data_IF_503497484028
#
_entry.id   IF_503497484028
#
_cell.length_a   1.000
_cell.length_b   1.000
_cell.length_c   1.000
_cell.angle_alpha   90.00
_cell.angle_beta   90.00
_cell.angle_gamma   90.00
#
_symmetry.space_group_name_H-M   'P 1'
#
loop_
_entity.id
_entity.type
_entity.pdbx_description
1 polymer ?
#
# COMPACT_ATOMS: atom_id res chain seq x y z
N UNK A 1 11.07 6.23 -8.93
CA UNK A 1 12.12 6.62 -10.14
C UNK A 1 13.43 6.48 -10.74
N UNK A 2 13.64 5.70 -11.44
CA UNK A 2 15.07 5.52 -12.45
C UNK A 2 15.66 6.12 -12.96
N UNK A 3 15.98 7.56 -13.31
CA UNK A 3 16.10 8.31 -14.19
C UNK A 3 17.70 8.94 -14.20
N UNK A 4 18.00 9.19 -12.76
CA UNK A 4 19.37 9.36 -12.56
C UNK A 4 20.72 8.15 -12.72
N UNK A 5 21.57 8.32 -13.23
CA UNK A 5 22.64 7.28 -13.54
C UNK A 5 22.99 6.27 -12.14
N UNK A 6 23.30 6.66 -10.96
CA UNK A 6 23.38 6.18 -10.23
C UNK A 6 22.08 5.53 -9.45
N UNK A 7 20.99 5.67 -9.47
CA UNK A 7 19.83 4.99 -9.33
C UNK A 7 19.83 3.75 -10.14
N UNK A 8 20.31 3.99 -11.60
CA UNK A 8 20.15 3.15 -12.77
C UNK A 8 21.45 2.04 -11.94
N UNK A 9 22.47 2.27 -11.73
CA UNK A 9 23.81 1.52 -11.60
C UNK A 9 23.06 0.60 -9.77
N UNK A 10 22.65 1.44 -8.87
CA UNK A 10 22.23 0.77 -7.61
C UNK A 10 20.90 0.15 -7.85
N UNK A 11 20.16 0.17 -8.54
CA UNK A 11 18.88 -0.67 -8.94
C UNK A 11 17.69 0.16 -7.87
N UNK A 12 17.87 1.31 -6.60
CA UNK A 12 17.37 1.83 -5.89
C UNK A 12 16.97 3.06 -5.94
N UNK A 13 16.36 3.76 -5.84
CA UNK A 13 15.95 5.28 -5.49
C UNK A 13 16.72 6.25 -4.39
N UNK A 14 17.83 7.05 -4.90
CA UNK A 14 18.29 7.55 -4.36
C UNK A 14 18.33 8.97 -3.83
N UNK A 15 17.09 9.89 -4.77
CA UNK A 15 16.69 10.53 -4.18
C UNK A 15 15.21 10.48 -4.02
N UNK A 16 14.47 11.45 -3.50
CA UNK A 16 13.29 11.64 -3.38
C UNK A 16 12.70 12.76 -4.30
N UNK A 17 11.51 11.93 -5.45
CA UNK A 17 11.20 12.20 -6.60
C UNK A 17 9.29 12.71 -6.39
N UNK A 18 9.23 13.66 -7.34
CA UNK A 18 7.68 13.84 -6.99
C UNK A 18 6.82 13.41 -8.84
N UNK A 19 6.02 12.72 -8.65
CA UNK A 19 5.18 12.41 -10.16
C UNK A 19 3.74 12.53 -9.55
N UNK A 20 3.33 13.00 -10.80
CA UNK A 20 1.85 13.26 -10.66
C UNK A 20 1.02 12.31 -12.17
N UNK A 21 0.02 12.30 -11.76
CA UNK A 21 -0.62 11.27 -12.65
C UNK A 21 -2.56 11.61 -12.90
N UNK A 22 -3.01 11.43 -13.46
CA UNK A 22 -4.99 11.31 -13.42
C UNK A 22 -5.36 10.40 -13.27
N UNK A 23 -6.57 10.04 -12.14
CA UNK A 23 -7.10 8.82 -12.48
C UNK A 23 -8.46 8.69 -11.76
N UNK A 24 -9.44 8.45 -12.36
CA UNK A 24 -10.56 8.08 -12.11
C UNK A 24 -11.12 9.79 -11.28
N UNK A 25 -10.24 10.56 -12.31
CA UNK A 25 -10.78 12.33 -12.25
C UNK A 25 -10.14 12.83 -10.87
N UNK A 26 -9.49 11.80 -10.44
CA UNK A 26 -8.42 12.51 -9.08
C UNK A 26 -7.30 12.72 -9.89
N UNK A 27 -6.35 13.68 -9.41
CA UNK A 27 -4.70 14.22 -9.53
C UNK A 27 -4.11 13.59 -8.15
N UNK A 28 -3.26 12.71 -8.54
CA UNK A 28 -2.93 11.95 -7.52
C UNK A 28 -1.12 12.54 -7.93
N UNK A 29 -0.72 12.88 -6.60
CA UNK A 29 0.60 13.31 -6.80
C UNK A 29 1.90 12.58 -5.70
N UNK A 30 2.13 11.25 -6.41
CA UNK A 30 3.14 10.67 -5.33
C UNK A 30 4.49 11.15 -5.24
N UNK A 31 4.87 11.33 -3.80
CA UNK A 31 6.01 11.70 -3.44
C UNK A 31 6.85 10.19 -3.03
N UNK A 32 7.89 9.61 -3.87
CA UNK A 32 8.53 8.54 -3.55
C UNK A 32 9.90 8.71 -2.59
N UNK A 33 9.94 8.37 -1.58
CA UNK A 33 10.74 8.22 -0.76
C UNK A 33 12.09 7.16 -0.99
N UNK A 34 13.43 7.51 -0.82
CA UNK A 34 14.22 6.87 -0.86
C UNK A 34 14.26 5.66 -0.27
N UNK A 35 14.02 4.19 -0.84
CA UNK A 35 14.74 3.05 -0.55
C UNK A 35 15.59 3.10 0.45
N UNK A 36 16.31 1.85 1.40
CA UNK A 36 17.63 1.84 2.12
C UNK A 36 18.41 3.01 2.50
N UNK A 37 18.50 2.62 3.54
CA UNK A 37 19.73 3.29 4.58
C UNK A 37 19.98 5.10 4.50
N UNK A 38 19.37 5.40 3.28
CA UNK A 38 19.35 6.55 3.36
C UNK A 38 18.19 7.45 3.92
N UNK A 39 18.28 7.60 4.78
CA UNK A 39 17.48 8.31 5.69
C UNK A 39 17.90 9.82 5.97
N UNK A 40 17.29 10.55 5.35
CA UNK A 40 18.18 12.01 4.88
C UNK A 40 16.90 13.54 5.14
N UNK A 41 17.37 14.23 5.76
CA UNK A 41 16.38 15.42 5.86
C UNK A 41 15.19 15.64 5.12
N UNK A 42 15.44 15.67 3.56
CA UNK A 42 14.91 15.39 2.69
C UNK A 42 13.89 13.95 2.80
N UNK A 43 14.24 13.35 3.21
CA UNK A 43 12.96 11.72 3.10
C UNK A 43 11.87 12.71 4.22
N UNK A 44 12.46 13.47 5.42
CA UNK A 44 11.36 14.19 6.22
C UNK A 44 10.66 15.25 6.00
N UNK A 45 11.27 15.94 4.84
CA UNK A 45 10.23 17.13 4.73
C UNK A 45 9.56 16.93 3.50
N UNK A 46 9.60 15.50 2.48
CA UNK A 46 8.99 14.87 2.07
C UNK A 46 7.48 14.35 2.60
N UNK A 47 7.86 13.71 3.75
CA UNK A 47 6.80 12.97 4.45
C UNK A 47 5.75 14.19 5.06
N UNK A 48 6.52 15.40 5.36
CA UNK A 48 5.62 16.61 6.04
C UNK A 48 4.66 17.03 4.82
N UNK A 49 5.05 16.99 3.56
CA UNK A 49 4.48 18.01 2.43
C UNK A 49 3.26 16.43 2.29
N UNK A 50 3.10 14.90 2.59
CA UNK A 50 2.36 14.41 2.34
C UNK A 50 1.05 14.26 3.08
N UNK A 51 -0.41 14.21 2.70
CA UNK A 51 -1.79 13.99 3.16
C UNK A 51 -2.05 12.65 3.39
N UNK A 52 -1.48 11.48 2.98
CA UNK A 52 -1.28 10.27 3.20
C UNK A 52 -0.06 9.54 2.97
N UNK A 53 0.48 8.00 3.61
CA UNK A 53 1.36 7.14 3.45
C UNK A 53 0.93 6.11 2.88
N UNK A 54 1.82 6.08 2.02
CA UNK A 54 1.55 4.15 1.34
C UNK A 54 3.18 3.56 2.00
N UNK A 55 2.65 2.48 2.97
CA UNK A 55 4.17 1.97 3.80
C UNK A 55 3.89 0.34 2.68
N UNK A 56 4.98 0.43 1.94
CA UNK A 56 5.84 -0.91 1.17
C UNK A 56 6.31 -1.76 2.10
N UNK A 57 5.61 -2.67 2.06
CA UNK A 57 6.14 -4.16 2.99
C UNK A 57 6.88 -5.02 1.82
N UNK A 58 8.24 -5.65 1.94
CA UNK A 58 8.25 -7.10 1.10
C UNK A 58 7.77 -7.87 1.82
N UNK A 59 7.05 -8.64 1.55
CA UNK A 59 6.54 -10.28 1.65
C UNK A 59 7.65 -10.90 2.42
N UNK A 60 8.69 -11.35 1.66
CA UNK A 60 9.23 -12.24 2.04
C UNK A 60 10.62 -11.66 3.37
N UNK A 61 10.83 -9.88 4.00
CA UNK A 61 11.65 -9.59 4.54
C UNK A 61 10.98 -9.21 5.94
N UNK A 62 9.03 -8.68 5.84
CA UNK A 62 8.58 -8.20 6.42
C UNK A 62 9.24 -6.86 7.48
N UNK A 63 8.88 -6.14 7.93
CA UNK A 63 9.16 -5.00 8.47
C UNK A 63 10.65 -4.91 9.28
N UNK A 64 11.04 -3.86 7.77
CA UNK A 64 12.85 -3.54 7.99
C UNK A 64 13.12 -2.26 8.90
N UNK A 65 14.46 -2.12 9.26
CA UNK A 65 14.87 -1.33 10.24
C UNK A 65 14.09 0.29 9.51
N UNK A 66 14.43 0.69 7.98
CA UNK A 66 13.82 1.91 7.21
C UNK A 66 12.35 1.86 7.45
N UNK A 67 11.94 1.08 7.29
CA UNK A 67 10.39 1.32 7.33
C UNK A 67 9.97 1.76 8.88
N UNK A 68 10.28 0.83 10.27
CA UNK A 68 10.40 1.66 10.99
C UNK A 68 10.49 3.20 11.45
N UNK A 69 11.49 3.60 10.77
CA UNK A 69 11.64 5.14 11.09
C UNK A 69 11.10 5.65 10.04
N UNK A 70 10.37 5.86 8.57
CA UNK A 70 9.16 6.27 8.77
C UNK A 70 8.01 6.59 9.14
N UNK A 71 7.67 5.03 9.36
CA UNK A 71 6.50 4.27 10.37
C UNK A 71 6.36 5.57 11.56
N UNK A 72 7.41 6.00 12.19
CA UNK A 72 7.66 7.31 13.11
C UNK A 72 6.86 8.54 12.76
N UNK A 73 7.82 8.98 11.36
CA UNK A 73 7.48 10.29 10.67
C UNK A 73 5.84 10.19 10.66
N UNK A 74 5.21 9.10 9.75
CA UNK A 74 4.39 9.44 9.42
C UNK A 74 3.00 9.20 10.83
N UNK A 75 2.82 9.01 11.94
CA UNK A 75 2.77 8.51 12.83
C UNK A 75 2.69 10.17 13.89
N UNK A 76 4.29 10.58 13.69
CA UNK A 76 3.89 12.20 14.80
C UNK A 76 3.02 13.13 13.97
N UNK A 77 3.11 12.62 12.41
CA UNK A 77 2.23 13.80 11.91
C UNK A 77 0.10 13.23 11.65
N UNK A 78 0.02 12.21 11.88
CA UNK A 78 -0.82 11.84 12.23
C UNK A 78 -2.06 11.56 10.61
N UNK A 79 -0.85 10.93 9.77
CA UNK A 79 -1.37 10.77 8.74
C UNK A 79 -2.05 9.95 8.45
N UNK A 80 -2.89 9.38 7.46
CA UNK A 80 -3.37 8.29 7.47
C UNK A 80 -2.44 6.69 6.76
N UNK A 81 -1.92 5.78 7.46
CA UNK A 81 -1.63 5.01 6.25
C UNK A 81 -1.81 3.68 5.89
N UNK A 82 -1.62 3.31 5.09
CA UNK A 82 -2.12 2.41 3.47
C UNK A 82 -0.47 1.63 3.84
N UNK A 83 -1.36 -0.22 4.19
CA UNK A 83 0.05 -1.03 3.60
C UNK A 83 -0.26 -1.52 2.70
N UNK A 84 0.64 -1.86 2.15
CA UNK A 84 0.63 -2.90 0.95
C UNK A 84 1.68 -4.02 1.07
N UNK A 85 1.68 -5.33 0.87
CA UNK A 85 2.56 -5.96 1.13
C UNK A 85 2.48 -6.64 -0.45
N UNK A 86 3.82 -6.60 -0.45
CA UNK A 86 4.66 -6.61 -2.38
C UNK A 86 5.11 -7.68 -2.17
N UNK A 87 5.39 -8.07 -3.40
CA UNK A 87 5.72 -9.46 -4.15
C UNK A 87 5.61 -10.61 -3.26
N UNK A 88 4.29 -10.39 -3.92
CA UNK A 88 3.70 -12.24 -3.30
C UNK A 88 3.66 -13.37 -4.55
N UNK A 89 4.04 -12.60 -5.68
CA UNK A 89 4.95 -13.66 -6.71
C UNK A 89 6.27 -14.69 -6.16
N UNK A 90 6.77 -14.04 -5.43
CA UNK A 90 7.77 -14.88 -4.75
C UNK A 90 7.44 -15.09 -3.67
N UNK A 91 8.84 -15.51 -3.26
CA UNK A 91 8.94 -16.04 -1.46
C UNK A 91 8.08 -15.11 -0.65
N UNK A 92 7.88 -15.41 0.30
CA UNK A 92 6.89 -14.48 1.26
C UNK A 92 6.73 -15.55 2.87
N UNK A 93 6.83 -14.48 3.82
CA UNK A 93 6.27 -15.03 4.98
C UNK A 93 4.58 -15.61 4.71
N UNK A 94 3.95 -16.23 6.10
CA UNK A 94 3.50 -16.68 6.62
C UNK A 94 2.41 -15.21 6.52
N UNK A 95 1.03 -14.36 5.79
CA UNK A 95 -0.07 -13.34 6.10
C UNK A 95 0.01 -13.06 7.72
N UNK A 96 -0.65 -14.41 8.29
CA UNK A 96 -0.87 -13.60 9.86
C UNK A 96 0.42 -13.73 10.75
N UNK A 97 1.79 -14.31 10.34
CA UNK A 97 3.30 -13.47 10.63
C UNK A 97 2.93 -11.95 10.92
N UNK A 98 2.98 -11.49 9.38
CA UNK A 98 3.11 -10.05 8.90
C UNK A 98 2.19 -9.38 8.95
N UNK A 99 1.17 -9.66 9.67
CA UNK A 99 -0.35 -8.89 10.34
C UNK A 99 0.39 -8.72 11.71
N UNK A 100 0.88 -10.01 12.41
CA UNK A 100 1.37 -9.68 14.06
C UNK A 100 2.94 -8.85 14.03
N UNK A 101 3.58 -8.97 13.14
CA UNK A 101 5.39 -8.35 12.93
C UNK A 101 4.70 -6.78 13.18
N UNK A 102 3.97 -6.41 11.85
CA UNK A 102 3.30 -5.06 12.03
C UNK A 102 2.90 -4.93 13.74
N UNK A 103 1.86 -5.20 14.37
CA UNK A 103 1.40 -5.06 15.55
C UNK A 103 2.40 -4.69 16.61
N UNK A 104 3.73 -5.97 16.31
CA UNK A 104 4.27 -5.89 17.62
C UNK A 104 5.54 -5.04 16.96
N UNK A 105 5.41 -4.66 16.23
CA UNK A 105 7.04 -3.95 15.62
C UNK A 105 6.65 -2.61 15.78
N UNK A 106 5.70 -2.07 14.97
CA UNK A 106 5.55 -0.66 15.15
C UNK A 106 4.24 -0.06 15.84
N UNK A 107 3.28 -0.78 16.48
CA UNK A 107 2.53 -1.24 17.17
C UNK A 107 1.28 -0.03 16.34
N UNK A 108 0.54 -0.48 15.17
CA UNK A 108 -0.32 -0.28 14.29
C UNK A 108 -1.27 -1.82 13.94
N UNK A 109 -2.53 -1.15 14.41
CA UNK A 109 -3.69 -2.48 13.92
C UNK A 109 -3.71 -2.68 12.47
N UNK A 110 -3.64 -3.65 11.87
CA UNK A 110 -4.46 -3.60 10.52
C UNK A 110 -5.43 -4.08 10.08
N UNK A 111 -6.11 -4.00 8.87
CA UNK A 111 -6.89 -4.64 8.61
C UNK A 111 -7.08 -4.81 7.32
N UNK A 112 -7.17 -6.42 7.29
CA UNK A 112 -7.05 -7.29 5.82
C UNK A 112 -8.35 -6.84 5.15
N UNK A 113 -8.40 -5.90 3.54
CA UNK A 113 -8.50 -4.88 2.98
C UNK A 113 -9.16 -6.58 1.81
N UNK A 114 -7.95 -7.24 1.75
CA UNK A 114 -7.80 -8.42 0.69
C UNK A 114 -7.23 -9.64 1.30
N UNK A 115 -7.45 -10.72 1.12
CA UNK A 115 -6.24 -11.95 1.83
C UNK A 115 -5.58 -13.13 0.24
N UNK A 116 -4.55 -12.88 0.21
CA UNK A 116 -3.79 -14.42 0.05
C UNK A 116 -4.13 -15.40 -0.36
N UNK A 117 -4.40 -16.16 -1.40
CA UNK A 117 -4.34 -17.47 -1.68
C UNK A 117 -3.37 -18.14 -2.53
N UNK A 118 -2.74 -18.96 -1.74
CA UNK A 118 -1.01 -19.48 -1.49
C UNK A 118 -0.15 -18.17 -1.50
N UNK A 119 0.70 -18.92 -1.00
CA UNK A 119 2.04 -18.06 -0.55
C UNK A 119 3.29 -18.95 -0.51
N UNK A 120 4.49 -18.04 -0.21
CA UNK A 120 5.99 -18.66 -0.16
C UNK A 120 6.08 -19.15 -1.98
N UNK A 121 5.75 -18.55 -3.04
CA UNK A 121 6.20 -19.00 -4.54
C UNK A 121 4.85 -19.89 -4.77
N UNK A 122 3.68 -20.04 -4.54
CA UNK A 122 2.43 -21.00 -4.52
C UNK A 122 1.75 -19.62 -4.32
N UNK A 123 1.45 -18.53 -5.27
CA UNK A 123 0.91 -17.51 -4.93
C UNK A 123 -0.29 -17.56 -6.05
N UNK A 124 -1.63 -17.96 -5.61
CA UNK A 124 -2.89 -17.96 -6.78
C UNK A 124 -3.61 -16.73 -7.54
N UNK A 125 -3.38 -15.87 -6.09
CA UNK A 125 -4.42 -14.71 -6.36
C UNK A 125 -5.08 -14.52 -4.91
N UNK A 126 -5.26 -13.11 -4.72
CA UNK A 126 -6.28 -12.84 -3.79
C UNK A 126 -7.80 -12.60 -3.73
N UNK A 127 -8.46 -12.94 -2.67
CA UNK A 127 -9.29 -12.23 -2.11
C UNK A 127 -9.90 -11.68 -1.78
N UNK A 128 -10.79 -10.66 -2.57
CA UNK A 128 -11.59 -9.18 -1.35
C UNK A 128 -12.52 -9.22 -0.75
N UNK A 129 -12.31 -8.87 0.34
CA UNK A 129 -12.97 -9.12 1.64
C UNK A 129 -13.87 -8.14 1.20
N UNK A 130 -14.16 -7.38 0.54
CA UNK A 130 -15.76 -6.08 0.57
C UNK A 130 -16.74 -6.61 -0.52
N UNK A 131 -16.33 -7.62 -1.69
CA UNK A 131 -16.97 -7.87 -2.90
C UNK A 131 -17.07 -9.38 -2.42
N UNK A 132 -16.46 -10.23 -1.90
CA UNK A 132 -15.90 -11.63 -2.03
C UNK A 132 -15.95 -12.14 -3.33
N UNK A 133 -14.88 -11.14 -4.53
CA UNK A 133 -14.30 -12.15 -5.61
C UNK A 133 -13.04 -12.37 -5.12
N UNK A 134 -12.65 -13.38 -5.82
CA UNK A 134 -11.18 -13.80 -6.45
C UNK A 134 -10.60 -13.30 -7.33
N UNK A 135 -9.34 -12.46 -7.20
CA UNK A 135 -8.59 -12.18 -8.57
C UNK A 135 -7.79 -13.41 -8.52
N UNK A 136 -7.41 -13.79 -10.14
CA UNK A 136 -6.47 -14.90 -9.95
C UNK A 136 -5.57 -14.17 -10.54
N UNK A 137 -4.32 -14.77 -10.22
CA UNK A 137 -2.92 -14.13 -10.71
C UNK A 137 -2.76 -15.43 -11.46
N UNK A 138 -2.25 -14.83 -13.03
CA UNK A 138 -2.10 -15.72 -13.96
C UNK A 138 -0.55 -15.92 -14.13
N UNK A 139 0.32 -15.65 -13.14
CA UNK A 139 1.70 -15.63 -13.51
C UNK A 139 2.58 -14.94 -14.84
N UNK A 140 2.77 -13.57 -14.57
CA UNK A 140 3.93 -13.36 -14.87
C UNK A 140 4.47 -12.77 -16.55
N UNK A 141 3.59 -12.18 -17.02
CA UNK A 141 3.37 -11.00 -17.89
C UNK A 141 4.25 -10.03 -17.36
N UNK A 142 5.80 -9.71 -17.09
CA UNK A 142 6.56 -8.92 -16.69
C UNK A 142 6.06 -6.94 -17.28
N UNK A 143 5.19 -6.42 -16.58
CA UNK A 143 5.10 -5.28 -17.12
C UNK A 143 4.46 -4.84 -18.58
N UNK A 144 4.11 -5.71 -19.69
CA UNK A 144 3.48 -5.77 -20.80
C UNK A 144 2.19 -5.94 -20.55
N UNK A 145 1.64 -4.69 -20.98
CA UNK A 145 -0.49 -5.13 -20.80
C UNK A 145 -1.10 -5.06 -19.13
N UNK A 146 -2.05 -4.18 -19.38
CA UNK A 146 -2.96 -4.52 -18.47
C UNK A 146 -4.20 -5.63 -18.36
N UNK A 147 -3.20 -7.11 -18.42
CA UNK A 147 -3.73 -8.52 -18.79
C UNK A 147 -5.38 -8.09 -17.37
N UNK A 148 -6.51 -8.46 -18.11
CA UNK A 148 -7.68 -8.10 -17.68
C UNK A 148 -7.53 -8.97 -16.24
N UNK A 149 -7.34 -8.81 -14.99
CA UNK A 149 -7.13 -9.84 -14.25
C UNK A 149 -8.82 -10.68 -14.21
N UNK A 150 -9.03 -11.87 -14.06
CA UNK A 150 -9.95 -12.64 -14.16
C UNK A 150 -10.34 -12.94 -12.43
N UNK A 151 -11.71 -12.17 -12.60
CA UNK A 151 -12.30 -12.36 -11.39
C UNK A 151 -13.46 -13.06 -11.24
N UNK A 152 -13.46 -13.78 -10.27
CA UNK A 152 -14.30 -14.62 -10.22
C UNK A 152 -14.82 -14.98 -8.94
N UNK A 153 -16.59 -15.11 -8.23
CA UNK A 153 -17.29 -15.26 -7.22
C UNK A 153 -16.89 -16.34 -6.34
N UNK A 154 -16.50 -16.12 -5.00
CA UNK A 154 -16.29 -16.84 -4.10
C UNK A 154 -17.30 -17.47 -3.99
N UNK A 155 -17.42 -19.24 -3.77
CA UNK A 155 -18.68 -20.41 -4.19
C UNK A 155 -19.30 -20.11 -5.27
N UNK A 156 -18.68 -19.96 -6.49
CA UNK A 156 -19.59 -19.85 -7.94
C UNK A 156 -18.34 -21.04 -8.49
N UNK A 157 -19.55 -21.87 -9.70
CA UNK A 157 -18.52 -22.55 -10.33
C UNK A 157 -17.56 -23.00 -10.48
N UNK A 158 -17.15 -21.25 -10.95
CA UNK A 158 -16.16 -20.81 -12.09
C UNK A 158 -14.87 -20.73 -10.81
N UNK A 159 -14.73 -20.26 -9.57
CA UNK A 159 -14.18 -20.20 -8.67
C UNK A 159 -13.75 -21.71 -8.39
N UNK A 160 -14.54 -23.01 -8.25
CA UNK A 160 -14.52 -24.40 -8.02
C UNK A 160 -13.60 -24.83 -9.00
N UNK A 161 -13.39 -24.24 -10.52
CA UNK A 161 -12.79 -24.95 -11.60
C UNK A 161 -11.77 -24.29 -11.50
N UNK A 162 -11.47 -22.75 -11.44
CA UNK A 162 -10.01 -21.95 -11.13
C UNK A 162 -9.40 -22.42 -10.22
N UNK A 163 -9.99 -23.00 -8.99
CA UNK A 163 -8.59 -22.85 -7.88
C UNK A 163 -8.85 -24.38 -7.02
N UNK A 164 -7.97 -25.24 -6.92
CA UNK A 164 -7.77 -26.56 -6.25
C UNK A 164 -8.72 -26.45 -5.15
N UNK A 165 -9.33 -27.45 -4.69
CA UNK A 165 -9.70 -27.27 -3.21
C UNK A 165 -9.26 -27.35 -2.39
N UNK A 166 -8.22 -27.30 -1.78
CA UNK A 166 -6.89 -27.42 -0.85
C UNK A 166 -6.91 -25.94 -0.95
N UNK A 167 -6.98 -25.27 -1.60
CA UNK A 167 -7.01 -23.20 -1.39
C UNK A 167 -8.43 -23.23 -1.30
N UNK A 168 -9.43 -23.58 -1.41
CA UNK A 168 -10.53 -23.25 -1.33
C UNK A 168 -11.03 -23.53 0.27
N UNK A 169 -10.67 -24.63 0.71
CA UNK A 169 -10.65 -24.65 1.78
C UNK A 169 -9.93 -23.93 2.94
N UNK A 170 -8.80 -24.39 2.44
CA UNK A 170 -7.80 -22.89 3.43
C UNK A 170 -8.46 -21.57 3.54
N UNK A 171 -8.48 -20.85 2.46
CA UNK A 171 -9.09 -19.22 2.18
C UNK A 171 -10.66 -19.37 3.14
N UNK A 172 -11.03 -20.43 3.10
CA UNK A 172 -12.60 -20.17 4.05
C UNK A 172 -12.29 -20.77 5.19
N UNK A 173 -11.36 -21.23 5.91
CA UNK A 173 -10.45 -21.42 7.22
C UNK A 173 -9.93 -20.33 7.72
N UNK A 174 -9.25 -19.31 6.67
CA UNK A 174 -8.70 -18.09 7.17
C UNK A 174 -9.72 -16.95 7.22
N UNK A 175 -10.56 -16.80 6.25
CA UNK A 175 -11.56 -15.87 6.42
C UNK A 175 -12.48 -16.58 7.89
N UNK A 176 -12.50 -17.52 8.27
CA UNK A 176 -13.35 -17.30 9.59
C UNK A 176 -12.74 -16.62 10.51
N UNK A 177 -11.07 -16.96 10.82
CA UNK A 177 -10.35 -16.78 11.60
C UNK A 177 -9.81 -15.00 11.69
N UNK A 178 -10.40 -14.78 10.76
CA UNK A 178 -10.12 -13.07 10.17
C UNK A 178 -11.34 -12.54 11.03
N UNK A 179 -12.41 -12.90 10.67
CA UNK A 179 -13.73 -12.34 10.70
C UNK A 179 -13.67 -12.94 12.20
N UNK A 180 -13.10 -13.55 13.36
CA UNK A 180 -13.44 -13.61 14.28
C UNK A 180 -12.33 -13.43 15.00
N UNK A 181 -11.13 -12.69 14.67
CA UNK A 181 -9.81 -12.42 15.62
C UNK A 181 -9.29 -11.10 14.85
N UNK A 182 -9.78 -10.44 13.70
CA UNK A 182 -9.33 -9.28 13.01
C UNK A 182 -9.98 -7.82 13.72
N UNK A 183 -9.39 -6.98 13.10
CA UNK A 183 -10.04 -5.81 13.47
C UNK A 183 -10.97 -5.63 12.44
N UNK A 184 -11.97 -5.13 12.20
CA UNK A 184 -13.41 -4.73 11.26
C UNK A 184 -13.04 -3.33 10.79
N UNK A 185 -12.88 -3.21 9.39
CA UNK A 185 -12.48 -2.21 9.02
C UNK A 185 -13.41 -0.52 9.87
N UNK A 186 -12.64 0.54 10.02
CA UNK A 186 -13.41 1.65 11.14
C UNK A 186 -12.12 2.85 10.11
N UNK A 187 -13.30 3.54 9.20
CA UNK A 187 -12.47 4.82 8.54
C UNK A 187 -12.01 6.01 9.13
N UNK A 188 -12.76 6.00 10.25
CA UNK A 188 -12.31 6.67 11.43
C UNK A 188 -10.91 7.06 11.93
N UNK A 189 -11.02 5.53 12.64
CA UNK A 189 -9.75 4.96 12.99
C UNK A 189 -8.41 4.67 11.83
N UNK A 190 -8.38 4.62 10.75
CA UNK A 190 -7.57 5.20 9.28
C UNK A 190 -7.45 6.30 9.85
N UNK A 191 -8.38 7.37 9.47
CA UNK A 191 -7.83 8.62 9.12
C UNK A 191 -7.40 9.34 10.16
N UNK A 192 -7.39 8.62 11.43
CA UNK A 192 -6.54 9.02 12.78
C UNK A 192 -5.05 8.05 13.14
N UNK A 193 -5.26 7.54 11.81
CA UNK A 193 -3.72 6.90 12.15
C UNK A 193 -3.58 5.50 12.90
N UNK A 194 -4.82 5.40 13.04
CA UNK A 194 -4.82 4.46 14.50
C UNK A 194 -5.10 2.43 13.97
N UNK A 195 -5.68 2.47 12.88
CA UNK A 195 -5.66 1.53 11.76
C UNK A 195 -4.82 1.65 10.53
N UNK A 196 -4.73 0.19 9.70
CA UNK A 196 -3.99 0.20 8.73
C UNK A 196 -4.98 -0.23 7.65
N UNK A 197 -5.79 -0.42 6.53
CA UNK A 197 -5.64 -1.15 5.61
C UNK A 197 -4.87 -1.62 4.87
N UNK A 198 -5.06 -3.37 5.22
CA UNK A 198 -3.80 -4.32 4.75
C UNK A 198 -4.12 -4.78 3.33
N UNK A 199 -3.55 -4.53 2.43
CA UNK A 199 -3.24 -4.89 0.98
C UNK A 199 -2.22 -5.93 0.66
N UNK A 200 -2.39 -7.07 -0.10
CA UNK A 200 -1.64 -8.16 -0.96
C UNK A 200 -1.21 -7.96 -2.21
N UNK A 201 -0.33 -7.86 -2.73
CA UNK A 201 0.01 -7.89 -4.74
C UNK A 201 1.56 -8.29 -5.00
N UNK A 202 1.10 -8.11 -6.18
CA UNK A 202 3.06 -7.74 -6.84
C UNK A 202 2.91 -6.57 -7.93
N UNK A 203 3.34 -5.72 -7.04
CA UNK A 203 3.68 -4.28 -8.41
C UNK A 203 4.69 -4.44 -9.49
N UNK A 204 5.20 -5.18 -9.52
CA UNK A 204 5.89 -5.09 -10.71
C UNK A 204 5.02 -6.31 -11.69
N UNK A 205 4.40 -7.05 -11.26
CA UNK A 205 3.59 -8.05 -11.95
C UNK A 205 1.90 -7.25 -12.36
N UNK A 206 1.72 -5.95 -11.85
CA UNK A 206 0.57 -4.98 -11.63
C UNK A 206 -0.48 -5.85 -11.17
N UNK A 207 -0.24 -6.65 -10.21
CA UNK A 207 -1.32 -7.39 -9.38
C UNK A 207 -2.15 -6.65 -8.08
N UNK A 208 -3.07 -6.35 -8.22
CA UNK A 208 -3.89 -5.96 -6.82
C UNK A 208 -3.40 -4.43 -7.06
N UNK A 209 -2.75 -3.77 -7.65
CA UNK A 209 -2.23 -1.99 -8.14
C UNK A 209 -3.54 -1.84 -7.76
N UNK A 210 -4.49 -2.42 -9.14
CA UNK A 210 -5.54 -0.99 -9.51
C UNK A 210 -6.98 -0.95 -8.57
N UNK A 211 -7.12 -2.34 -7.80
CA UNK A 211 -7.95 -2.36 -6.18
C UNK A 211 -7.85 -1.92 -5.11
N UNK A 212 -6.52 -1.70 -4.94
CA UNK A 212 -5.75 -0.89 -3.98
C UNK A 212 -5.95 0.72 -3.98
N UNK A 213 -5.50 1.04 -5.22
CA UNK A 213 -5.53 2.43 -5.53
C UNK A 213 -7.06 3.08 -5.88
N UNK A 214 -8.04 2.25 -6.41
CA UNK A 214 -9.29 2.49 -5.90
C UNK A 214 -10.00 2.79 -4.53
N UNK A 215 -9.57 1.95 -3.68
CA UNK A 215 -9.76 1.82 -2.03
C UNK A 215 -8.99 3.35 -1.28
N UNK A 216 -8.02 3.18 -1.81
CA UNK A 216 -7.34 4.21 -1.22
C UNK A 216 -8.07 5.88 -1.65
N UNK A 217 -8.16 5.83 -3.13
CA UNK A 217 -8.90 7.10 -3.45
C UNK A 217 -10.31 7.46 -2.69
N UNK A 218 -11.24 6.21 -2.41
CA UNK A 218 -12.08 6.20 -1.60
C UNK A 218 -12.18 6.42 -0.12
N UNK A 219 -11.12 6.59 0.64
CA UNK A 219 -10.92 6.26 2.14
C UNK A 219 -10.19 7.69 2.46
N UNK A 220 -9.04 8.08 1.14
CA UNK A 220 -8.03 9.51 1.90
C UNK A 220 -9.23 10.49 2.01
N UNK A 221 -8.54 11.01 2.82
CA UNK A 221 -9.22 12.69 2.58
C UNK A 221 -8.43 13.74 1.35
N UNK A 222 -9.23 14.57 0.97
CA UNK A 222 -8.34 15.36 0.27
C UNK A 222 -7.01 16.03 0.61
N UNK A 223 -6.44 16.99 -0.30
CA UNK A 223 -5.35 18.00 0.98
C UNK A 223 -5.76 18.21 2.11
N UNK A 224 -5.02 18.62 3.00
CA UNK A 224 -5.54 18.83 4.17
C UNK A 224 -4.80 19.76 4.02
N UNK A 225 -5.72 21.15 5.65
CA UNK A 225 -5.15 22.50 5.81
C UNK A 225 -3.84 22.30 6.29
N UNK A 226 -3.45 23.84 6.31
CA UNK A 226 -1.55 23.47 6.66
C UNK A 226 -1.24 25.50 7.22
N UNK A 227 -0.73 24.65 8.64
CA UNK A 227 -0.52 26.17 9.58
C UNK A 227 0.49 27.01 8.83
N UNK A 228 0.39 28.43 8.92
CA UNK A 228 1.26 29.13 8.69
C UNK A 228 1.80 30.45 9.41
N UNK A 229 2.96 31.27 9.35
CA UNK A 229 2.97 32.40 10.38
C UNK A 229 1.76 33.45 10.71
N UNK A 230 0.76 33.56 9.10
CA UNK A 230 -0.85 34.13 9.03
C UNK A 230 -1.84 33.13 9.83
N UNK A 231 -1.48 31.96 10.48
CA UNK A 231 -2.61 30.84 10.62
C UNK A 231 -2.61 29.98 9.59
N UNK A 232 -3.93 29.10 9.74
CA UNK A 232 -4.33 27.88 9.27
C UNK A 232 -5.05 28.00 7.92
N UNK A 233 -4.22 28.03 6.57
CA UNK A 233 -4.54 28.16 5.17
C UNK A 233 -5.16 26.37 5.02
N UNK A 234 -6.26 26.89 4.17
CA UNK A 234 -7.38 25.53 3.64
C UNK A 234 -6.95 25.27 2.25
N UNK A 235 -6.76 24.09 1.80
CA UNK A 235 -6.95 23.99 -0.07
C UNK A 235 -7.79 24.78 -0.14
N UNK A 236 -9.10 25.38 -0.26
CA UNK A 236 -9.93 26.13 -1.37
C UNK A 236 -9.82 27.37 -0.68
N UNK A 237 -9.18 28.18 0.01
CA UNK A 237 -8.69 29.24 0.18
C UNK A 237 -8.46 30.18 -1.51
N UNK A 238 -9.14 31.53 -1.46
CA UNK A 238 -9.22 32.09 -2.70
C UNK A 238 -8.15 32.72 -3.06
N UNK A 239 -7.29 33.00 -2.39
CA UNK A 239 -5.63 33.41 -2.83
C UNK A 239 -4.74 32.21 -3.13
N UNK A 240 -3.93 32.40 -4.43
CA UNK A 240 -2.83 31.21 -4.41
C UNK A 240 -1.69 30.79 -2.53
N UNK A 241 -1.68 30.08 -2.78
CA UNK A 241 -1.09 29.96 -1.28
C UNK A 241 0.26 28.46 -1.67
N UNK A 242 1.77 28.42 -1.17
CA UNK A 242 2.37 27.34 -1.37
C UNK A 242 3.63 27.32 -0.26
N UNK A 243 4.18 26.17 0.07
CA UNK A 243 5.23 26.21 0.73
C UNK A 243 6.61 25.54 -0.15
N UNK A 244 7.56 25.68 -0.03
CA UNK A 244 8.80 24.79 -0.58
C UNK A 244 9.33 23.47 0.49
N UNK A 245 8.73 22.84 0.31
CA UNK A 245 8.93 21.34 0.72
C UNK A 245 10.47 20.89 0.36
N UNK A 246 11.40 20.95 -0.99
CA UNK A 246 11.93 20.60 -1.46
C UNK A 246 12.98 21.22 -2.65
N UNK A 247 14.11 21.44 -2.70
CA UNK A 247 14.91 22.16 -4.13
C UNK A 247 15.90 21.59 -4.40
N UNK A 248 15.28 21.12 -5.63
CA UNK A 248 16.50 20.33 -6.62
C UNK A 248 17.17 21.09 -7.68
N UNK A 249 18.76 21.10 -7.28
CA UNK A 249 19.40 21.26 -8.82
C UNK A 249 19.76 20.38 -9.80
N UNK A 250 19.06 21.35 -10.78
CA UNK A 250 19.20 20.25 -12.11
C UNK A 250 21.04 20.58 -12.96
#
# INVERSE_FOLDING_TARGET
SHWMEIEKQRGISVTSSAMQFEYDGYRINILDTPGHQDFSEDTYRVLVAADAAVMLIDAAKGVEEQTIKLFKVCRLRNIPIFTFVNKMDRASKDPFALMEELEQVLGIRSCPMNWPIGVDGDFQGVYQRDSGNVLLYSGGNHGMSMAEQVSVKLGSPEAETALAKHYLDRLHEEIELLDVAGDPFDKQAVLEGRLTPLFFGSAVTNFGVEPFLEAFLSITPPPLPRMSDIGEIAPPEPYFSGFIFKIQAN
#
